data_IF_914421527536
#
_entry.id   IF_914421527536
#
_cell.length_a   1.000
_cell.length_b   1.000
_cell.length_c   1.000
_cell.angle_alpha   90.00
_cell.angle_beta   90.00
_cell.angle_gamma   90.00
#
_symmetry.space_group_name_H-M   'P 1'
#
loop_
_entity.id
_entity.type
_entity.pdbx_description
1 polymer ?
#
# COMPACT_ATOMS: atom_id res chain seq x y z
N UNK A 1 21.00 9.06 -12.36
CA UNK A 1 20.71 8.55 -10.98
C UNK A 1 19.26 8.24 -11.11
N UNK A 2 18.49 6.75 -10.69
CA UNK A 2 17.31 7.19 -10.35
C UNK A 2 16.79 7.87 -9.47
N UNK A 3 15.40 8.20 -9.64
CA UNK A 3 14.78 9.10 -8.97
C UNK A 3 14.52 8.63 -7.76
N UNK A 4 14.59 9.08 -6.28
CA UNK A 4 13.67 8.79 -5.19
C UNK A 4 12.56 9.17 -4.46
N UNK A 5 11.42 8.54 -3.92
CA UNK A 5 10.42 9.10 -3.75
C UNK A 5 10.13 9.08 -2.41
N UNK A 6 9.69 9.36 -1.35
CA UNK A 6 9.29 9.47 -0.24
C UNK A 6 7.55 9.68 0.43
N UNK A 7 7.00 8.53 1.32
CA UNK A 7 5.88 9.23 1.63
C UNK A 7 5.90 10.94 2.24
N UNK A 8 4.78 11.69 1.77
CA UNK A 8 4.81 12.88 2.37
C UNK A 8 4.54 12.92 3.88
N UNK A 9 5.80 13.92 4.06
CA UNK A 9 5.75 14.37 5.83
C UNK A 9 6.02 13.55 6.98
N UNK A 10 7.06 11.99 6.23
CA UNK A 10 7.90 11.91 6.96
C UNK A 10 9.33 11.92 6.50
N UNK A 11 10.10 12.13 6.53
CA UNK A 11 10.56 13.58 7.45
C UNK A 11 9.39 14.57 6.84
N UNK A 12 9.08 15.88 7.44
CA UNK A 12 8.39 16.48 7.56
C UNK A 12 8.66 17.55 6.23
N UNK A 13 7.43 17.62 5.33
CA UNK A 13 8.07 17.83 3.67
C UNK A 13 8.88 18.76 4.20
N UNK A 14 8.81 19.74 4.49
CA UNK A 14 10.02 21.17 4.60
C UNK A 14 11.11 21.04 4.36
N UNK A 15 11.46 19.97 5.35
CA UNK A 15 12.65 19.53 5.65
C UNK A 15 12.96 18.58 4.58
N UNK A 16 12.29 17.20 3.78
CA UNK A 16 12.75 16.27 2.96
C UNK A 16 13.20 17.38 2.08
N UNK A 17 12.63 18.83 1.05
CA UNK A 17 12.91 19.50 0.06
C UNK A 17 14.55 19.83 0.55
N UNK A 18 14.61 21.12 1.80
CA UNK A 18 15.38 21.82 2.17
C UNK A 18 16.98 20.94 2.10
N UNK A 19 16.54 19.47 2.71
CA UNK A 19 17.76 18.73 2.77
C UNK A 19 17.72 17.83 1.41
N UNK A 20 17.38 17.80 0.22
CA UNK A 20 17.25 16.98 -0.53
C UNK A 20 17.14 15.66 -0.65
N UNK A 21 16.40 15.21 0.63
CA UNK A 21 15.94 13.67 0.98
C UNK A 21 15.19 13.00 -0.04
N UNK A 22 14.80 13.08 -1.58
CA UNK A 22 14.02 12.75 -2.21
C UNK A 22 14.10 13.61 -3.58
N UNK A 23 13.45 13.56 -4.85
CA UNK A 23 12.85 13.84 -5.94
C UNK A 23 11.72 14.11 -6.58
N UNK A 24 10.71 13.04 -5.23
CA UNK A 24 9.39 13.48 -5.52
C UNK A 24 8.36 13.14 -3.97
N UNK A 25 7.40 12.68 -4.32
CA UNK A 25 6.96 12.73 -3.32
C UNK A 25 5.86 11.15 -3.27
N UNK A 26 5.47 10.92 -2.30
CA UNK A 26 4.42 9.61 -2.39
C UNK A 26 3.10 10.30 -1.50
N UNK A 27 1.73 11.01 -2.28
CA UNK A 27 0.87 11.54 -1.71
C UNK A 27 -0.41 10.48 -1.12
N UNK A 28 -0.98 10.34 -0.85
CA UNK A 28 -2.35 9.78 -0.21
C UNK A 28 -3.43 10.83 0.68
N UNK A 29 -4.46 10.23 1.34
CA UNK A 29 -5.13 10.86 1.82
C UNK A 29 -6.66 11.22 1.52
N UNK A 30 -7.29 11.85 2.36
CA UNK A 30 -8.64 12.68 2.04
C UNK A 30 -8.13 13.72 1.05
N UNK A 31 -9.51 14.01 0.38
CA UNK A 31 -9.45 15.36 -0.84
C UNK A 31 -8.69 16.75 -0.23
N UNK A 32 -8.94 17.12 1.00
CA UNK A 32 -8.32 18.47 1.55
C UNK A 32 -6.86 18.09 1.76
N UNK A 33 -6.46 16.80 2.12
CA UNK A 33 -5.04 16.53 2.85
C UNK A 33 -4.25 16.83 0.84
N UNK A 34 -4.79 15.67 -0.04
CA UNK A 34 -4.04 15.40 -1.03
C UNK A 34 -3.97 16.86 -1.60
N UNK A 35 -4.83 17.61 -1.87
CA UNK A 35 -4.71 18.83 -2.51
C UNK A 35 -3.91 19.68 -2.08
N UNK A 36 -3.85 19.87 -0.57
CA UNK A 36 -2.57 20.79 -0.01
C UNK A 36 -1.52 20.55 -0.04
N UNK A 37 -0.86 19.05 -0.18
CA UNK A 37 0.59 18.18 -0.15
C UNK A 37 0.31 18.93 -1.87
N UNK A 38 -0.60 18.76 -3.07
CA UNK A 38 -0.16 18.73 -3.76
C UNK A 38 0.32 19.73 -4.48
N UNK A 39 -0.44 21.00 -3.69
CA UNK A 39 0.14 22.69 -3.95
C UNK A 39 0.84 22.68 -3.44
N UNK A 40 1.59 22.44 -2.03
CA UNK A 40 3.05 22.06 -1.51
C UNK A 40 4.00 21.52 -3.02
N UNK A 41 3.61 20.64 -3.11
CA UNK A 41 4.80 20.05 -4.14
C UNK A 41 4.77 20.49 -5.42
N UNK A 42 3.95 21.07 -5.94
CA UNK A 42 3.81 22.61 -7.04
C UNK A 42 4.75 23.77 -6.61
N UNK A 43 4.45 24.20 -5.60
CA UNK A 43 5.45 25.30 -5.03
C UNK A 43 6.71 25.60 -4.61
N UNK A 44 7.06 23.69 -4.92
CA UNK A 44 8.37 23.53 -5.17
C UNK A 44 8.83 22.48 -6.13
N UNK A 45 8.50 22.92 -7.61
CA UNK A 45 8.45 21.92 -8.35
C UNK A 45 8.90 20.46 -8.11
N UNK A 46 8.07 19.87 -6.79
CA UNK A 46 8.24 18.24 -6.64
C UNK A 46 7.65 17.66 -7.69
N UNK A 47 7.65 16.37 -8.24
CA UNK A 47 6.64 15.40 -8.80
C UNK A 47 6.34 14.29 -7.67
N UNK A 48 5.34 14.17 -7.78
CA UNK A 48 4.99 12.97 -6.85
C UNK A 48 4.31 12.03 -7.67
N UNK A 49 3.76 10.37 -7.30
CA UNK A 49 3.26 9.27 -6.84
C UNK A 49 1.76 9.89 -6.32
N UNK A 50 0.39 9.53 -6.63
CA UNK A 50 -0.85 9.50 -5.90
C UNK A 50 -0.77 8.15 -5.37
N UNK A 51 -0.91 7.69 -4.40
CA UNK A 51 -1.28 6.53 -3.69
C UNK A 51 -2.35 6.28 -3.01
N UNK A 52 -3.78 6.21 -3.93
CA UNK A 52 -5.05 5.79 -2.73
C UNK A 52 -5.43 4.52 -3.28
N UNK A 53 -5.05 3.36 -2.32
CA UNK A 53 -5.49 1.84 -2.70
C UNK A 53 -6.79 1.99 -2.02
N UNK A 54 -7.60 1.41 -3.26
CA UNK A 54 -8.92 1.13 -3.32
C UNK A 54 -9.59 0.28 -4.48
N UNK A 55 -10.98 0.11 -4.25
CA UNK A 55 -12.11 0.13 -5.80
C UNK A 55 -11.57 0.69 -6.56
N UNK A 56 -12.57 0.13 -7.60
CA UNK A 56 -12.91 1.43 -8.73
C UNK A 56 -13.19 3.16 -8.21
N UNK A 57 -14.04 3.18 -7.21
CA UNK A 57 -14.37 3.85 -6.69
C UNK A 57 -13.30 5.16 -6.29
N UNK A 58 -12.55 4.28 -5.41
CA UNK A 58 -10.98 5.00 -5.16
C UNK A 58 -9.80 5.32 -6.03
N UNK A 59 -9.71 4.44 -7.10
CA UNK A 59 -9.34 4.56 -8.25
C UNK A 59 -9.73 5.94 -9.30
N UNK A 60 -10.91 5.71 -9.86
CA UNK A 60 -11.26 7.05 -9.95
C UNK A 60 -11.47 8.41 -9.61
N UNK A 61 -11.75 8.17 -8.10
CA UNK A 61 -11.39 9.33 -7.60
C UNK A 61 -10.12 9.97 -7.64
N UNK A 62 -8.93 9.49 -7.24
CA UNK A 62 -7.42 9.58 -7.53
C UNK A 62 -7.46 9.91 -8.84
N UNK A 63 -8.07 9.41 -10.16
CA UNK A 63 -7.94 9.72 -11.48
C UNK A 63 -8.30 11.70 -11.49
N UNK A 64 -9.64 11.79 -10.61
CA UNK A 64 -10.29 13.07 -10.88
C UNK A 64 -9.10 13.99 -10.15
N UNK A 65 -7.80 13.44 -9.07
CA UNK A 65 -7.14 14.17 -8.56
C UNK A 65 -6.09 14.52 -9.40
N UNK A 66 -5.92 13.32 -9.92
CA UNK A 66 -4.49 13.26 -11.36
C UNK A 66 -4.83 14.21 -12.32
N UNK A 67 -5.75 14.76 -12.84
CA UNK A 67 -6.47 15.60 -13.43
C UNK A 67 -6.06 16.59 -13.04
N UNK A 68 -6.20 17.14 -12.06
CA UNK A 68 -6.30 18.78 -11.30
C UNK A 68 -4.94 19.18 -10.61
N UNK A 69 -4.00 17.94 -10.23
CA UNK A 69 -3.02 18.21 -9.53
C UNK A 69 -1.36 18.39 -10.95
N UNK A 70 -1.38 19.63 -10.33
CA UNK A 70 0.26 19.98 -11.77
C UNK A 70 1.31 18.92 -12.03
N UNK A 71 1.48 17.94 -10.37
CA UNK A 71 2.83 17.74 -10.14
C UNK A 71 2.41 16.52 -10.12
N UNK A 72 1.22 15.35 -10.14
CA UNK A 72 1.01 13.96 -10.29
C UNK A 72 1.44 13.56 -11.65
N UNK A 73 2.57 13.44 -11.86
CA UNK A 73 3.23 12.85 -12.91
C UNK A 73 3.55 11.76 -13.39
N UNK A 74 4.40 11.14 -11.95
CA UNK A 74 5.05 10.01 -11.66
C UNK A 74 3.48 9.25 -12.26
N UNK A 75 3.44 7.98 -12.46
CA UNK A 75 2.50 7.13 -12.75
C UNK A 75 1.58 6.84 -11.68
N UNK A 76 0.41 6.16 -11.17
CA UNK A 76 -0.71 5.98 -9.85
C UNK A 76 -0.35 4.66 -9.59
N UNK A 77 -0.45 4.19 -8.22
CA UNK A 77 -0.35 3.59 -7.14
C UNK A 77 -1.75 3.50 -6.83
N UNK A 78 -3.08 2.53 -7.83
CA UNK A 78 -4.24 2.63 -7.17
C UNK A 78 -4.22 0.69 -6.35
N UNK A 79 -3.56 0.09 -6.61
CA UNK A 79 -3.64 -1.63 -6.19
C UNK A 79 -4.79 -2.10 -6.83
N UNK A 80 -5.50 -1.77 -7.57
CA UNK A 80 -7.01 -2.10 -7.71
C UNK A 80 -6.79 -3.69 -8.32
N UNK A 81 -5.56 -4.58 -8.94
CA UNK A 81 -5.61 -5.62 -9.34
C UNK A 81 -5.66 -6.54 -8.29
N UNK A 82 -5.61 -6.19 -7.10
CA UNK A 82 -5.65 -6.59 -6.17
C UNK A 82 -6.85 -7.38 -5.72
N UNK A 83 -8.02 -6.66 -6.03
CA UNK A 83 -8.94 -6.89 -5.67
C UNK A 83 -9.77 -7.66 -7.01
N UNK A 84 -10.63 -8.45 -6.59
CA UNK A 84 -11.28 -9.12 -7.41
C UNK A 84 -12.09 -8.57 -8.70
N UNK A 85 -12.67 -7.58 -7.77
CA UNK A 85 -14.10 -6.67 -8.86
C UNK A 85 -14.16 -5.31 -8.09
N UNK A 86 -13.72 -4.10 -9.28
CA UNK A 86 -13.43 -3.04 -9.12
C UNK A 86 -14.89 -2.05 -8.44
N UNK A 87 -15.96 -2.50 -8.30
CA UNK A 87 -17.47 -2.38 -7.68
C UNK A 87 -17.62 -1.41 -8.47
N UNK A 88 -17.77 -1.06 -9.54
CA UNK A 88 -18.11 -0.14 -10.33
C UNK A 88 -18.42 -0.70 -11.76
N UNK A 89 -19.21 0.22 -12.95
CA UNK A 89 -19.70 -0.15 -14.02
C UNK A 89 -18.45 0.04 -14.74
N UNK A 90 -18.35 -1.01 -15.87
CA UNK A 90 -17.36 -0.38 -17.51
C UNK A 90 -15.99 -0.10 -17.16
N UNK A 91 -15.29 -0.17 -16.31
CA UNK A 91 -14.31 -0.12 -15.84
C UNK A 91 -13.12 -0.70 -16.07
N UNK A 92 -12.36 0.33 -17.05
CA UNK A 92 -11.12 -0.39 -18.14
C UNK A 92 -10.11 0.13 -17.96
N UNK A 93 -9.00 -0.55 -17.96
CA UNK A 93 -7.38 0.51 -18.06
C UNK A 93 -7.11 0.06 -19.47
N UNK A 94 -6.77 1.12 -20.20
CA UNK A 94 -6.39 1.22 -21.74
C UNK A 94 -4.89 1.40 -21.63
N UNK A 95 -4.24 0.47 -22.09
CA UNK A 95 -2.56 0.87 -22.41
C UNK A 95 -2.18 1.45 -21.30
N UNK A 96 -2.20 1.24 -19.75
CA UNK A 96 -1.61 1.77 -18.56
C UNK A 96 -2.48 3.00 -17.99
N UNK A 97 -3.72 3.31 -18.49
CA UNK A 97 -4.18 4.50 -18.39
C UNK A 97 -5.92 4.17 -18.04
N UNK A 98 -6.21 4.89 -17.77
CA UNK A 98 -8.11 5.18 -17.02
C UNK A 98 -8.27 6.80 -17.67
N UNK A 99 -9.33 6.60 -18.45
CA UNK A 99 -9.75 8.21 -19.00
C UNK A 99 -10.32 8.89 -17.59
N UNK A 100 -10.32 10.11 -17.67
CA UNK A 100 -10.84 10.91 -16.57
C UNK A 100 -12.96 11.04 -16.87
N UNK A 101 -13.53 10.95 -16.41
CA UNK A 101 -14.75 10.77 -16.58
C UNK A 101 -15.19 12.22 -16.57
N UNK A 102 -15.91 13.06 -17.12
CA UNK A 102 -16.56 13.94 -17.73
C UNK A 102 -18.48 13.59 -16.92
N UNK A 103 -18.91 12.96 -16.48
CA UNK A 103 -20.28 12.84 -16.26
C UNK A 103 -19.56 13.65 -14.66
N UNK A 104 -21.10 14.22 -14.01
CA UNK A 104 -21.08 14.84 -12.47
C UNK A 104 -21.05 14.04 -11.80
N UNK A 105 -20.06 14.45 -10.44
CA UNK A 105 -19.46 13.43 -8.98
C UNK A 105 -18.24 12.91 -9.35
N UNK A 106 -18.32 11.76 -9.49
CA UNK A 106 -17.20 10.70 -9.87
C UNK A 106 -17.23 10.16 -11.13
N UNK A 107 -18.40 10.90 -12.09
CA UNK A 107 -18.65 10.31 -13.25
C UNK A 107 -18.80 8.37 -13.62
N UNK A 108 -19.40 7.61 -12.29
CA UNK A 108 -19.39 5.80 -12.45
C UNK A 108 -20.40 5.98 -12.02
N UNK A 109 -20.75 4.84 -12.38
CA UNK A 109 -21.74 3.96 -11.50
C UNK A 109 -21.73 2.31 -10.92
N UNK A 110 -22.20 2.50 -9.51
CA UNK A 110 -21.80 1.06 -8.54
C UNK A 110 -22.74 0.01 -9.24
N UNK A 111 -21.95 -0.90 -9.88
CA UNK A 111 -22.16 -2.16 -9.70
C UNK A 111 -23.28 -3.03 -8.46
N UNK A 112 -24.46 -2.82 -8.63
CA UNK A 112 -25.02 -3.14 -7.73
C UNK A 112 -25.25 -4.77 -6.88
N UNK A 113 -24.98 -4.99 -8.26
CA UNK A 113 -24.91 -6.92 -7.68
C UNK A 113 -23.12 -7.08 -7.81
N UNK A 114 -23.10 -6.79 -8.34
CA UNK A 114 -20.97 -6.74 -7.26
C UNK A 114 -21.41 -6.37 -6.18
N UNK A 115 -21.88 -5.28 -5.47
CA UNK A 115 -21.93 -4.52 -3.95
C UNK A 115 -22.67 -5.72 -3.32
N UNK A 116 -24.04 -6.56 -3.89
CA UNK A 116 -24.90 -6.93 -2.92
C UNK A 116 -23.79 -8.90 -3.31
N UNK A 117 -22.99 -9.18 -3.85
CA UNK A 117 -22.47 -10.52 -4.10
C UNK A 117 -21.31 -9.99 -2.69
N UNK A 118 -20.58 -9.17 -3.18
CA UNK A 118 -19.46 -9.10 -2.29
C UNK A 118 -20.00 -8.11 -0.69
N UNK A 119 -21.63 -8.12 -0.28
CA UNK A 119 -21.69 -7.72 0.91
C UNK A 119 -21.22 -8.58 2.06
N UNK A 120 -20.84 -7.86 3.05
CA UNK A 120 -20.74 -8.73 4.17
C UNK A 120 -21.17 -8.08 5.47
N UNK A 121 -21.22 -8.75 6.53
CA UNK A 121 -21.78 -8.46 7.81
C UNK A 121 -21.49 -7.36 8.45
N UNK A 122 -22.24 -6.44 9.22
CA UNK A 122 -21.34 -5.50 9.72
C UNK A 122 -20.14 -5.62 11.18
N UNK A 123 -20.21 -6.54 11.42
CA UNK A 123 -19.55 -7.17 12.11
C UNK A 123 -18.38 -8.40 11.38
N UNK A 124 -18.38 -8.53 10.31
CA UNK A 124 -17.93 -9.43 9.68
C UNK A 124 -16.06 -8.58 10.35
N UNK A 125 -15.60 -10.15 10.56
CA UNK A 125 -13.88 -10.25 10.86
C UNK A 125 -13.01 -11.18 9.96
N UNK A 126 -12.55 -10.68 8.73
CA UNK A 126 -11.37 -11.24 8.07
C UNK A 126 -10.66 -12.47 9.02
N UNK A 127 -10.94 -13.33 8.95
CA UNK A 127 -9.90 -14.49 9.28
C UNK A 127 -8.53 -14.33 9.10
N UNK A 128 -7.61 -14.47 9.88
CA UNK A 128 -6.35 -14.31 9.75
C UNK A 128 -5.72 -15.57 10.09
N UNK A 129 -5.34 -16.30 9.26
CA UNK A 129 -4.74 -17.28 8.87
C UNK A 129 -3.08 -17.20 9.61
N UNK A 130 -3.05 -18.33 10.24
CA UNK A 130 -1.59 -18.34 10.92
C UNK A 130 -0.41 -17.84 9.89
N UNK A 131 0.60 -17.46 9.84
CA UNK A 131 1.97 -17.43 9.61
C UNK A 131 2.86 -17.66 10.03
N UNK A 132 3.96 -17.83 9.72
CA UNK A 132 5.33 -17.82 9.46
C UNK A 132 5.70 -16.80 9.03
N UNK A 133 6.58 -15.81 9.38
CA UNK A 133 8.00 -14.83 8.70
C UNK A 133 9.22 -15.08 9.01
N UNK A 134 10.02 -15.57 7.68
CA UNK A 134 11.22 -16.11 7.99
C UNK A 134 12.53 -14.84 7.34
N UNK A 135 12.88 -13.52 8.28
CA UNK A 135 14.05 -13.27 7.99
C UNK A 135 15.13 -14.12 7.32
N UNK A 136 15.26 -14.36 6.45
CA UNK A 136 17.22 -14.49 6.05
C UNK A 136 18.17 -13.75 6.33
N UNK A 137 19.22 -13.89 6.91
CA UNK A 137 19.75 -13.07 7.12
C UNK A 137 21.57 -13.38 6.50
N UNK A 138 22.61 -12.34 6.29
CA UNK A 138 23.57 -12.79 5.61
C UNK A 138 24.65 -13.62 5.97
N UNK A 139 24.78 -13.27 7.05
CA UNK A 139 25.59 -14.35 7.90
C UNK A 139 24.82 -15.85 8.17
N UNK A 140 23.54 -15.95 7.50
CA UNK A 140 23.13 -17.44 7.27
C UNK A 140 22.36 -17.87 8.45
N UNK A 141 22.04 -16.77 9.63
CA UNK A 141 20.61 -17.29 10.77
C UNK A 141 19.41 -16.90 10.01
N UNK A 142 18.52 -17.49 10.95
CA UNK A 142 17.07 -16.81 10.34
C UNK A 142 16.37 -16.59 11.26
N UNK A 143 15.29 -15.32 11.42
CA UNK A 143 14.00 -15.09 12.67
C UNK A 143 12.94 -15.37 12.12
N UNK A 144 12.21 -15.89 13.10
CA UNK A 144 10.93 -16.38 12.70
C UNK A 144 10.20 -15.15 13.59
N UNK A 145 8.90 -14.98 13.06
CA UNK A 145 7.53 -14.47 13.52
C UNK A 145 6.39 -14.58 13.36
N UNK A 146 5.64 -14.96 14.03
CA UNK A 146 3.67 -15.53 13.74
C UNK A 146 3.02 -14.54 13.20
N UNK A 147 3.44 -13.42 12.69
CA UNK A 147 2.83 -11.69 12.31
C UNK A 147 3.80 -11.18 11.74
N UNK A 148 3.66 -9.78 11.16
CA UNK A 148 4.12 -8.98 10.87
C UNK A 148 4.38 -7.57 11.82
N UNK A 149 4.64 -7.93 13.21
CA UNK A 149 4.87 -7.15 14.38
C UNK A 149 6.10 -6.71 14.52
N UNK A 150 7.25 -7.70 14.21
CA UNK A 150 8.75 -7.09 13.98
C UNK A 150 8.97 -6.06 13.30
N UNK A 151 7.83 -5.71 12.38
CA UNK A 151 8.34 -3.78 11.27
C UNK A 151 8.68 -2.76 12.40
N UNK A 152 7.64 -3.11 13.97
CA UNK A 152 7.66 -1.93 14.83
C UNK A 152 9.84 -2.15 15.02
N UNK A 153 10.02 -3.31 15.34
CA UNK A 153 11.31 -3.08 15.77
C UNK A 153 12.54 -2.44 14.69
N UNK A 154 11.86 -2.67 13.68
CA UNK A 154 12.66 -2.16 12.21
C UNK A 154 12.73 -0.34 12.16
N UNK A 155 11.41 -0.32 12.43
CA UNK A 155 10.77 1.28 12.50
C UNK A 155 11.68 2.05 13.78
N UNK A 156 11.05 1.04 14.66
CA UNK A 156 11.94 1.67 16.65
C UNK A 156 13.40 1.91 16.38
N UNK A 157 13.92 0.89 15.08
CA UNK A 157 15.93 0.89 15.26
C UNK A 157 16.56 0.25 15.65
N UNK A 158 15.58 -1.11 16.43
CA UNK A 158 15.85 -1.66 16.98
C UNK A 158 16.99 -3.04 16.19
N UNK A 159 16.01 -3.13 14.98
CA UNK A 159 17.01 -4.30 13.71
C UNK A 159 17.36 -3.07 12.98
N UNK A 160 18.35 -3.56 11.90
CA UNK A 160 19.16 -2.51 11.05
C UNK A 160 18.01 -2.42 9.44
N UNK A 161 18.28 -1.72 9.05
CA UNK A 161 17.21 -1.68 7.73
C UNK A 161 18.10 -2.56 7.08
N UNK A 162 16.68 -3.15 5.73
CA UNK A 162 17.03 -4.05 4.93
C UNK A 162 18.07 -3.79 3.91
N UNK A 163 19.45 -4.29 4.39
CA UNK A 163 20.60 -4.20 3.15
C UNK A 163 20.69 -5.78 2.46
N UNK A 164 21.70 -5.58 1.40
CA UNK A 164 21.37 -6.38 0.04
C UNK A 164 22.35 -7.84 1.24
N UNK A 165 21.65 -8.83 1.15
CA UNK A 165 21.34 -10.17 1.69
C UNK A 165 20.42 -10.51 2.63
N UNK A 166 19.95 -9.33 2.92
CA UNK A 166 18.42 -9.26 3.95
C UNK A 166 16.90 -9.87 3.04
N UNK A 167 16.53 -11.04 3.11
CA UNK A 167 15.39 -11.61 2.56
C UNK A 167 14.41 -12.14 3.03
N UNK A 168 13.19 -11.76 2.68
CA UNK A 168 11.66 -12.32 3.93
C UNK A 168 10.89 -13.18 3.07
N UNK A 169 10.47 -14.26 3.74
CA UNK A 169 9.80 -15.08 3.09
C UNK A 169 8.42 -15.07 4.53
N UNK A 170 7.56 -15.52 3.57
CA UNK A 170 5.76 -15.77 4.65
C UNK A 170 5.42 -16.85 3.73
N UNK A 171 5.29 -17.83 4.90
CA UNK A 171 4.46 -19.32 4.62
C UNK A 171 2.94 -18.87 5.48
N UNK A 172 1.80 -18.71 4.64
CA UNK A 172 0.27 -18.51 5.33
C UNK A 172 -0.15 -20.12 5.37
N UNK A 173 -0.79 -20.40 6.71
CA UNK A 173 -1.15 -21.76 6.75
C UNK A 173 -2.13 -22.30 5.81
N UNK A 174 -1.79 -23.80 4.97
CA UNK A 174 -2.48 -24.14 4.13
C UNK A 174 -3.28 -24.93 4.51
N UNK A 175 -3.68 -25.39 5.88
CA UNK A 175 -4.38 -26.54 6.57
C UNK A 175 -3.29 -27.64 6.74
N UNK A 176 -2.08 -28.13 6.56
CA UNK A 176 -1.17 -29.34 6.22
C UNK A 176 -1.08 -29.37 7.75
N UNK A 177 -0.41 -31.02 8.28
CA UNK A 177 0.37 -31.44 9.26
C UNK A 177 1.40 -31.04 9.23
N UNK A 178 2.35 -30.69 7.90
CA UNK A 178 3.46 -30.11 7.69
C UNK A 178 3.42 -28.47 8.18
N UNK A 179 3.10 -27.64 7.69
CA UNK A 179 2.52 -26.44 8.26
C UNK A 179 2.39 -26.50 9.74
N UNK A 180 1.50 -27.22 10.49
CA UNK A 180 1.30 -27.21 11.75
C UNK A 180 2.19 -28.11 12.71
N UNK A 181 2.81 -29.12 12.20
CA UNK A 181 3.89 -29.21 13.04
C UNK A 181 5.00 -28.10 13.19
N UNK A 182 5.60 -27.26 11.77
CA UNK A 182 6.34 -25.85 11.94
C UNK A 182 6.60 -25.41 12.77
N UNK A 183 4.82 -24.56 12.37
CA UNK A 183 4.28 -23.68 13.59
C UNK A 183 4.35 -23.91 15.05
N UNK A 184 4.73 -24.98 15.19
CA UNK A 184 4.56 -25.61 16.87
C UNK A 184 6.01 -25.52 17.72
N UNK A 185 6.99 -25.69 16.35
CA UNK A 185 8.31 -26.16 16.75
C UNK A 185 8.85 -24.54 17.04
N UNK A 186 8.20 -23.48 16.06
CA UNK A 186 9.14 -21.81 15.91
C UNK A 186 8.15 -21.24 17.02
N UNK A 187 6.93 -21.56 17.25
CA UNK A 187 6.20 -20.80 18.26
C UNK A 187 5.28 -21.53 19.56
N UNK A 188 6.34 -22.56 20.48
CA UNK A 188 5.65 -23.26 21.61
C UNK A 188 5.02 -22.00 22.55
N UNK A 189 3.72 -22.02 22.67
CA UNK A 189 3.11 -21.78 23.57
C UNK A 189 3.90 -22.02 24.84
N UNK A 190 4.27 -20.94 25.04
CA UNK A 190 5.15 -21.05 26.70
C UNK A 190 4.60 -21.45 27.40
N UNK A 191 4.79 -22.89 28.41
CA UNK A 191 4.53 -23.74 29.25
C UNK A 191 4.31 -22.98 30.32
N UNK A 192 2.84 -22.44 30.32
CA UNK A 192 2.18 -21.47 31.60
C UNK A 192 2.20 -22.72 32.98
#
# INVERSE_FOLDING_TARGET
STPISMHFGNPPAPTAVREGVCDGFVISGGATGVRSRGNFAQHHDMPFWLQLVGTGLTTIWSVHLGAVLKMARWPYIPCINIYEHPLIENFTIVGGNVPVPDAPGLGVTLSQDAVERYRVEKDYEKPTPRQIHTIHWPDGHDTFHPNGDYRTDFLDGKLPVFLPGISLDRRIDDGSDEFDREYRDRFPEEAK
#
